data_IF_053143158969
#
_entry.id   IF_053143158969
#
_cell.length_a   1.000
_cell.length_b   1.000
_cell.length_c   1.000
_cell.angle_alpha   90.00
_cell.angle_beta   90.00
_cell.angle_gamma   90.00
#
_symmetry.space_group_name_H-M   'P 1'
#
loop_
_entity.id
_entity.type
_entity.pdbx_description
1 polymer ?
#
# COMPACT_ATOMS: atom_id res chain seq x y z
N UNK A 1 9.81 18.32 -26.58
CA UNK A 1 8.90 16.76 -26.54
C UNK A 1 8.78 17.37 -24.88
N UNK A 2 9.90 17.62 -23.80
CA UNK A 2 9.54 17.54 -22.11
C UNK A 2 8.33 18.35 -21.39
N UNK A 3 7.79 18.97 -22.46
CA UNK A 3 7.00 19.74 -21.64
C UNK A 3 5.70 19.50 -21.81
N UNK A 4 4.94 18.82 -22.90
CA UNK A 4 4.15 17.84 -23.22
C UNK A 4 3.95 16.18 -22.27
N UNK A 5 5.00 16.32 -21.69
CA UNK A 5 4.99 14.88 -20.64
C UNK A 5 4.33 15.83 -19.00
N UNK A 6 5.02 16.91 -18.71
CA UNK A 6 4.63 17.80 -17.60
C UNK A 6 2.72 18.07 -17.50
N UNK A 7 2.19 18.42 -18.34
CA UNK A 7 0.71 18.47 -18.69
C UNK A 7 0.37 17.35 -18.34
N UNK A 8 1.02 16.28 -18.81
CA UNK A 8 -0.18 14.93 -19.02
C UNK A 8 0.20 14.09 -17.41
N UNK A 9 0.66 14.45 -16.81
CA UNK A 9 1.11 13.82 -15.21
C UNK A 9 0.19 14.62 -14.60
N UNK A 10 0.33 16.42 -14.53
CA UNK A 10 -0.39 17.34 -14.15
C UNK A 10 -1.92 17.40 -14.36
N UNK A 11 -2.16 16.65 -15.62
CA UNK A 11 -3.92 16.53 -15.95
C UNK A 11 -4.25 15.38 -15.26
N UNK A 12 -3.77 13.64 -15.15
CA UNK A 12 -3.80 12.90 -14.39
C UNK A 12 -3.64 12.56 -12.90
N UNK A 13 -3.09 14.05 -12.24
CA UNK A 13 -3.24 14.19 -10.83
C UNK A 13 -4.49 14.76 -10.44
N UNK A 14 -4.85 15.77 -11.52
CA UNK A 14 -6.19 16.52 -11.13
C UNK A 14 -7.37 15.59 -11.23
N UNK A 15 -7.20 14.38 -12.71
CA UNK A 15 -8.37 13.74 -12.32
C UNK A 15 -8.50 12.58 -11.44
N UNK A 16 -7.09 12.25 -10.53
CA UNK A 16 -6.93 11.28 -9.38
C UNK A 16 -7.58 12.00 -8.19
N UNK A 17 -7.22 13.36 -8.14
CA UNK A 17 -7.76 13.79 -6.93
C UNK A 17 -9.30 14.37 -7.21
N UNK A 18 -9.71 14.65 -8.31
CA UNK A 18 -10.83 14.89 -8.68
C UNK A 18 -12.25 13.62 -8.52
N UNK A 19 -11.68 12.37 -8.70
CA UNK A 19 -12.05 11.17 -8.32
C UNK A 19 -12.32 10.54 -6.95
N UNK A 20 -11.10 11.16 -6.39
CA UNK A 20 -10.88 11.13 -4.85
C UNK A 20 -12.24 11.74 -4.21
N UNK A 21 -11.86 12.79 -4.49
CA UNK A 21 -13.29 13.59 -4.00
C UNK A 21 -15.01 13.30 -4.42
N UNK A 22 -14.63 13.12 -5.47
CA UNK A 22 -16.31 12.20 -5.63
C UNK A 22 -16.51 10.98 -5.00
N UNK A 23 -15.61 10.07 -4.79
CA UNK A 23 -15.59 9.08 -3.99
C UNK A 23 -16.33 9.37 -3.12
N UNK A 24 -15.00 10.52 -2.07
CA UNK A 24 -15.73 10.51 -0.81
C UNK A 24 -17.29 11.41 -0.35
N UNK A 25 -17.74 12.32 -1.41
CA UNK A 25 -19.26 12.33 -1.29
C UNK A 25 -20.21 11.70 -1.74
N UNK A 26 -19.58 10.89 -2.48
CA UNK A 26 -20.75 9.43 -2.90
C UNK A 26 -20.97 8.84 -1.45
N UNK A 27 -19.60 8.37 -1.03
CA UNK A 27 -19.46 7.57 0.27
C UNK A 27 -20.35 8.60 1.58
N UNK A 28 -19.98 9.67 1.56
CA UNK A 28 -20.81 10.43 2.85
C UNK A 28 -22.46 10.59 2.50
N UNK A 29 -23.25 10.43 0.60
CA UNK A 29 -24.32 10.56 0.44
C UNK A 29 -24.54 8.98 1.18
N UNK A 30 -24.00 8.16 1.08
CA UNK A 30 -24.38 6.73 1.14
C UNK A 30 -24.58 6.60 2.64
N UNK A 31 -23.65 7.11 3.30
CA UNK A 31 -23.67 7.02 5.12
C UNK A 31 -25.02 7.76 5.54
N UNK A 32 -25.26 8.86 4.97
CA UNK A 32 -26.40 9.83 5.25
C UNK A 32 -27.74 8.76 4.81
N UNK A 33 -27.76 7.92 3.96
CA UNK A 33 -28.56 7.26 2.98
C UNK A 33 -29.14 6.20 4.50
N UNK A 34 -28.12 5.42 4.79
CA UNK A 34 -27.91 4.38 5.76
C UNK A 34 -29.03 4.77 7.27
N UNK A 35 -28.46 5.99 7.39
CA UNK A 35 -28.71 6.29 8.69
C UNK A 35 -30.36 6.71 8.62
N UNK A 36 -30.79 7.30 7.67
CA UNK A 36 -31.78 8.03 7.39
C UNK A 36 -32.91 6.61 6.95
N UNK A 37 -32.51 5.30 6.10
CA UNK A 37 -33.11 4.34 6.61
C UNK A 37 -33.47 3.47 7.41
N UNK A 38 -32.36 3.46 8.31
CA UNK A 38 -32.41 2.55 9.33
C UNK A 38 -33.48 3.88 10.47
N UNK A 39 -33.09 5.14 10.73
CA UNK A 39 -33.97 6.15 11.24
C UNK A 39 -35.68 5.94 11.21
N UNK A 40 -35.94 5.79 9.58
CA UNK A 40 -37.60 5.32 9.47
C UNK A 40 -37.66 3.71 9.53
N UNK A 41 -37.19 2.54 9.79
CA UNK A 41 -36.98 1.65 10.19
C UNK A 41 -37.54 0.73 9.05
N UNK A 42 -36.49 1.42 7.79
CA UNK A 42 -36.65 0.56 6.68
C UNK A 42 -35.35 -0.59 6.36
N UNK A 43 -34.77 -0.99 7.70
CA UNK A 43 -33.14 -1.20 7.71
C UNK A 43 -33.37 -2.91 6.65
N UNK A 44 -34.30 -3.20 6.14
CA UNK A 44 -34.26 -4.12 5.35
C UNK A 44 -34.17 -4.01 4.05
N UNK A 45 -34.36 -2.59 3.51
CA UNK A 45 -33.96 -2.03 2.49
C UNK A 45 -32.48 -1.85 2.20
N UNK A 46 -31.94 -0.97 3.34
CA UNK A 46 -30.08 -0.87 3.23
C UNK A 46 -29.81 -2.19 3.12
N UNK A 47 -29.98 -3.49 4.17
CA UNK A 47 -29.31 -4.67 3.84
C UNK A 47 -29.49 -4.85 2.43
N UNK A 48 -30.40 -4.56 1.60
CA UNK A 48 -30.46 -5.34 0.62
C UNK A 48 -29.81 -4.35 -0.64
N UNK A 49 -29.33 -3.21 -0.13
CA UNK A 49 -28.71 -2.12 -1.10
C UNK A 49 -26.99 -2.62 -0.11
N UNK A 50 -26.57 -2.51 0.84
CA UNK A 50 -25.62 -3.16 1.11
C UNK A 50 -25.09 -4.33 0.69
N UNK A 51 -26.03 -5.45 0.54
CA UNK A 51 -25.40 -6.64 0.07
C UNK A 51 -25.12 -7.09 -1.80
N UNK A 52 -26.21 -5.63 -2.18
CA UNK A 52 -26.05 -5.64 -3.63
C UNK A 52 -24.84 -4.48 -4.21
N UNK A 53 -24.48 -4.16 -3.11
CA UNK A 53 -23.38 -3.05 -3.71
C UNK A 53 -21.61 -2.90 -2.67
N UNK A 54 -22.30 -2.67 -1.68
CA UNK A 54 -20.92 -2.92 -0.59
C UNK A 54 -20.30 -3.92 0.35
N UNK A 55 -21.27 -5.30 0.16
CA UNK A 55 -20.92 -5.99 0.63
C UNK A 55 -19.74 -6.80 0.51
N UNK A 56 -18.77 -7.09 1.91
CA UNK A 56 -17.72 -7.91 1.34
C UNK A 56 -18.38 -9.44 0.87
N UNK A 57 -17.65 -9.72 -0.04
CA UNK A 57 -18.03 -11.33 -0.73
C UNK A 57 -17.36 -12.51 -0.03
N UNK A 58 -16.53 -12.25 0.57
CA UNK A 58 -15.38 -13.13 1.06
C UNK A 58 -16.00 -13.41 3.00
N UNK A 59 -16.77 -11.94 2.80
CA UNK A 59 -17.24 -12.44 4.39
C UNK A 59 -17.90 -13.66 4.74
N UNK A 60 -17.90 -14.03 5.96
CA UNK A 60 -18.44 -15.24 6.63
C UNK A 60 -19.99 -14.79 6.40
N UNK A 61 -21.11 -15.82 5.67
CA UNK A 61 -22.67 -15.16 5.68
C UNK A 61 -23.20 -14.39 4.55
N UNK A 62 -22.37 -14.26 3.64
CA UNK A 62 -22.36 -12.86 2.65
C UNK A 62 -22.10 -14.00 1.42
N UNK A 63 -22.98 -15.04 1.36
CA UNK A 63 -22.90 -16.38 -0.10
C UNK A 63 -23.89 -15.75 -1.04
N UNK A 64 -24.88 -15.02 -0.68
CA UNK A 64 -25.40 -14.26 -1.60
C UNK A 64 -25.67 -12.92 -2.02
N UNK A 65 -24.16 -12.08 -1.36
CA UNK A 65 -24.23 -10.73 -1.83
C UNK A 65 -23.78 -10.86 -2.76
N UNK A 66 -23.93 -9.56 -3.81
CA UNK A 66 -22.98 -8.82 -4.97
C UNK A 66 -21.72 -8.34 -4.87
N UNK A 67 -21.96 -7.30 -3.71
CA UNK A 67 -20.51 -6.42 -3.40
C UNK A 67 -20.26 -5.89 -4.56
N UNK A 68 -21.02 -4.96 -5.85
CA UNK A 68 -20.21 -4.53 -7.21
C UNK A 68 -19.14 -3.75 -6.72
N UNK A 69 -19.13 -2.87 -5.69
CA UNK A 69 -18.47 -1.56 -5.55
C UNK A 69 -17.01 -2.59 -4.60
N UNK A 70 -17.17 -3.48 -4.23
CA UNK A 70 -16.27 -4.18 -3.56
C UNK A 70 -15.94 -5.04 -4.57
N UNK A 71 -15.85 -5.91 -5.34
CA UNK A 71 -15.70 -6.43 -6.72
C UNK A 71 -14.27 -5.61 -7.08
N UNK A 72 -15.35 -4.64 -7.40
CA UNK A 72 -14.58 -3.50 -8.39
C UNK A 72 -13.39 -2.88 -7.86
N UNK A 73 -13.28 -2.97 -6.45
CA UNK A 73 -12.37 -1.73 -5.44
C UNK A 73 -11.34 -3.33 -5.73
N UNK A 74 -12.00 -4.38 -5.32
CA UNK A 74 -10.72 -5.72 -5.01
C UNK A 74 -10.40 -5.72 -6.37
N UNK A 75 -10.65 -6.01 -7.38
CA UNK A 75 -9.98 -6.11 -8.53
C UNK A 75 -8.95 -4.64 -8.90
N UNK A 76 -9.47 -3.87 -8.57
CA UNK A 76 -8.38 -2.66 -8.57
C UNK A 76 -7.23 -2.78 -8.11
N UNK A 77 -7.38 -2.97 -6.59
CA UNK A 77 -6.16 -3.00 -5.42
C UNK A 77 -5.56 -4.35 -6.12
N UNK A 78 -5.96 -5.53 -6.23
CA UNK A 78 -5.19 -6.57 -6.95
C UNK A 78 -4.56 -6.33 -8.36
N UNK A 79 -4.91 -5.46 -9.11
CA UNK A 79 -4.35 -5.14 -10.24
C UNK A 79 -3.02 -4.07 -9.79
N UNK A 80 -3.31 -3.26 -8.87
CA UNK A 80 -1.95 -2.47 -8.30
C UNK A 80 -0.80 -3.59 -8.09
N UNK A 81 -1.07 -4.33 -6.88
CA UNK A 81 -0.29 -5.09 -6.33
C UNK A 81 0.17 -5.81 -7.11
N UNK A 82 -0.26 -6.66 -8.40
CA UNK A 82 0.32 -7.55 -9.18
C UNK A 82 2.03 -6.28 -9.40
N UNK A 83 1.35 -5.23 -10.12
CA UNK A 83 2.32 -4.43 -10.74
C UNK A 83 3.59 -4.03 -9.76
N UNK A 84 2.89 -4.05 -8.27
CA UNK A 84 4.13 -3.32 -7.59
C UNK A 84 5.38 -4.24 -7.27
N UNK A 85 5.62 -5.71 -7.23
CA UNK A 85 6.55 -6.40 -6.86
C UNK A 85 7.59 -6.41 -7.98
N UNK A 86 7.67 -6.26 -9.45
CA UNK A 86 8.07 -6.33 -10.31
C UNK A 86 8.96 -4.93 -10.54
N UNK A 87 7.95 -3.94 -9.97
CA UNK A 87 8.23 -2.88 -10.47
C UNK A 87 8.93 -2.70 -9.29
N UNK A 88 9.06 -2.45 -7.93
CA UNK A 88 9.84 -2.25 -7.39
C UNK A 88 11.27 -3.23 -6.92
N UNK A 89 11.32 -4.82 -7.53
CA UNK A 89 12.66 -5.03 -7.87
C UNK A 89 13.40 -4.85 -9.05
N UNK A 90 12.61 -4.64 -9.89
CA UNK A 90 13.57 -4.22 -11.19
C UNK A 90 14.23 -2.55 -10.81
N UNK A 91 13.52 -1.54 -10.22
CA UNK A 91 13.47 -0.32 -10.44
C UNK A 91 14.62 -0.16 -9.04
N UNK A 92 14.36 -0.61 -7.99
CA UNK A 92 15.91 -1.03 -6.81
C UNK A 92 16.76 -1.69 -7.90
N UNK A 93 17.27 -2.50 -7.98
CA UNK A 93 18.26 -3.43 -8.87
C UNK A 93 18.48 -2.82 -9.60
N UNK A 94 18.20 -1.94 -10.56
CA UNK A 94 18.59 -1.08 -11.65
C UNK A 94 19.20 0.04 -10.94
N UNK A 95 18.64 0.76 -9.62
CA UNK A 95 19.42 2.03 -9.44
C UNK A 95 20.42 1.78 -8.44
N UNK A 96 20.65 0.59 -7.86
CA UNK A 96 21.45 0.13 -7.20
C UNK A 96 23.22 -0.57 -7.70
N UNK A 97 22.47 -1.22 -8.97
CA UNK A 97 23.71 -1.60 -10.06
C UNK A 97 24.37 -0.06 -10.70
N UNK A 98 23.22 1.38 -10.85
CA UNK A 98 24.10 1.71 -11.89
C UNK A 98 24.67 2.95 -10.87
N UNK A 99 25.39 2.66 -8.95
CA UNK A 99 25.64 3.23 -8.64
C UNK A 99 27.44 2.48 -8.86
N UNK A 100 28.10 3.64 -9.19
CA UNK A 100 29.70 3.46 -9.81
C UNK A 100 30.33 3.30 -8.15
N UNK A 101 30.16 3.94 -7.30
CA UNK A 101 31.09 4.36 -6.05
C UNK A 101 30.19 3.86 -4.83
N UNK A 102 30.64 2.63 -4.36
CA UNK A 102 29.92 1.41 -3.06
C UNK A 102 30.28 2.82 -1.97
N UNK A 103 31.21 3.77 -1.51
CA UNK A 103 31.31 4.94 -0.93
C UNK A 103 29.93 5.54 -0.53
N UNK A 104 30.33 6.34 -1.81
CA UNK A 104 28.97 7.16 -1.92
C UNK A 104 27.27 6.76 -1.83
N UNK A 105 27.12 5.18 -2.23
CA UNK A 105 25.90 4.60 -1.90
C UNK A 105 25.95 4.51 -0.19
N UNK A 106 26.94 3.81 0.34
CA UNK A 106 26.81 3.85 1.72
C UNK A 106 26.31 5.40 2.86
N UNK A 107 27.11 6.29 1.95
CA UNK A 107 26.78 7.85 3.05
C UNK A 107 25.42 8.22 2.30
N UNK A 108 24.55 7.68 0.80
CA UNK A 108 23.38 8.28 0.54
C UNK A 108 22.28 7.57 1.21
N UNK A 109 22.53 5.96 1.91
CA UNK A 109 21.50 5.20 2.17
C UNK A 109 21.93 5.46 3.77
N UNK A 110 23.01 5.69 4.34
CA UNK A 110 22.82 6.29 6.09
C UNK A 110 21.86 7.69 5.90
N UNK A 111 22.39 8.55 5.11
CA UNK A 111 21.50 9.78 5.81
C UNK A 111 19.90 9.87 5.09
N UNK A 112 19.69 8.66 3.76
CA UNK A 112 18.17 8.37 3.94
C UNK A 112 17.61 7.74 4.89
N UNK A 113 18.57 7.04 5.70
CA UNK A 113 18.25 6.06 6.27
C UNK A 113 17.42 6.95 8.30
N UNK A 114 18.59 8.05 8.55
CA UNK A 114 18.55 9.08 9.33
C UNK A 114 17.20 9.74 9.14
N UNK A 115 17.35 10.39 8.03
CA UNK A 115 15.99 11.28 7.25
C UNK A 115 14.99 10.46 7.76
N UNK A 116 14.73 9.43 7.76
CA UNK A 116 13.30 8.39 7.36
C UNK A 116 13.21 8.09 9.05
N UNK A 117 14.17 7.73 9.91
CA UNK A 117 13.94 7.35 11.41
C UNK A 117 13.59 8.59 12.13
N UNK A 118 13.66 10.11 11.43
CA UNK A 118 13.67 11.10 12.28
C UNK A 118 12.50 11.53 12.10
N UNK A 119 12.09 11.52 10.88
CA UNK A 119 10.64 11.86 9.95
C UNK A 119 9.61 10.83 10.57
N UNK A 120 9.63 9.28 10.74
CA UNK A 120 9.27 8.35 11.32
C UNK A 120 8.71 9.00 13.15
N UNK A 121 9.85 9.27 13.48
CA UNK A 121 9.73 9.64 14.90
C UNK A 121 8.78 10.76 15.36
N UNK A 122 9.17 11.41 14.43
CA UNK A 122 8.33 13.14 14.84
C UNK A 122 6.43 13.08 14.55
N UNK A 123 6.42 11.97 13.03
CA UNK A 123 5.46 11.73 12.86
C UNK A 123 4.21 10.60 14.02
N UNK A 124 5.54 10.05 15.05
CA UNK A 124 4.48 9.16 16.15
C UNK A 124 4.27 10.22 17.28
N UNK A 125 5.35 10.99 17.32
CA UNK A 125 5.18 12.41 18.47
C UNK A 125 3.73 12.63 18.32
N UNK A 126 4.17 13.33 16.86
CA UNK A 126 2.62 14.36 16.23
C UNK A 126 0.93 13.23 16.79
N UNK A 127 1.10 12.21 16.26
CA UNK A 127 0.42 10.89 16.30
C UNK A 127 -0.62 10.59 17.68
N UNK A 128 1.14 10.67 18.84
CA UNK A 128 0.59 10.49 20.14
C UNK A 128 0.08 11.87 20.58
N UNK A 129 0.81 12.52 20.47
CA UNK A 129 0.05 14.14 21.15
C UNK A 129 -1.54 14.04 20.64
N UNK A 130 -2.12 14.17 18.81
CA UNK A 130 -3.05 14.46 18.76
C UNK A 130 -4.58 12.90 19.19
N UNK A 131 -3.70 12.08 19.53
CA UNK A 131 -4.16 10.78 20.09
C UNK A 131 -4.62 10.50 21.55
N UNK A 132 -3.55 11.66 22.55
CA UNK A 132 -3.77 11.98 23.45
C UNK A 132 -4.83 13.50 24.19
N UNK A 133 -5.00 14.43 22.65
CA UNK A 133 -5.36 15.26 22.99
C UNK A 133 -7.33 14.97 22.74
N UNK A 134 -7.20 14.09 21.76
CA UNK A 134 -8.36 13.96 21.42
C UNK A 134 -9.47 13.04 22.65
N UNK A 135 -8.47 11.68 22.93
CA UNK A 135 -8.99 10.89 24.04
C UNK A 135 -9.00 12.08 25.61
N UNK A 136 -8.18 12.96 26.17
CA UNK A 136 -8.68 13.69 27.11
C UNK A 136 -9.86 14.66 26.67
N UNK A 137 -10.20 15.12 25.38
CA UNK A 137 -11.47 16.16 25.44
C UNK A 137 -12.92 15.13 25.34
N UNK A 138 -12.53 13.65 25.44
CA UNK A 138 -13.64 12.70 25.39
C UNK A 138 -14.17 12.01 24.03
N UNK A 139 -14.05 12.41 22.90
CA UNK A 139 -14.20 12.24 21.96
C UNK A 139 -14.19 10.82 21.30
N UNK A 140 -13.65 9.86 21.87
CA UNK A 140 -13.95 8.56 22.14
C UNK A 140 -14.70 7.86 22.64
N UNK A 141 -15.64 8.66 23.58
CA UNK A 141 -17.04 7.88 24.82
C UNK A 141 -17.62 7.86 23.36
N UNK A 142 -17.69 7.52 22.61
CA UNK A 142 -19.32 7.34 21.50
C UNK A 142 -19.33 5.63 21.85
N UNK A 143 -19.47 4.87 22.15
CA UNK A 143 -19.86 3.44 23.04
C UNK A 143 -20.21 3.09 21.69
N UNK A 144 -19.49 2.66 20.80
CA UNK A 144 -20.11 2.19 19.48
C UNK A 144 -20.53 0.68 19.84
N UNK A 145 -21.51 0.30 20.01
CA UNK A 145 -22.39 -0.80 20.29
C UNK A 145 -21.96 -1.61 18.84
N UNK A 146 -21.15 -2.41 18.95
CA UNK A 146 -20.92 -3.55 17.66
C UNK A 146 -19.45 -3.34 17.16
N UNK A 147 -18.68 -2.76 18.01
CA UNK A 147 -17.18 -3.26 17.25
C UNK A 147 -17.03 -4.69 18.08
N UNK A 148 -16.90 -5.39 17.30
CA UNK A 148 -16.30 -6.94 18.03
C UNK A 148 -15.14 -5.86 18.79
N UNK A 149 -15.16 -7.06 19.67
CA UNK A 149 -13.67 -6.30 20.35
C UNK A 149 -12.57 -6.87 19.54
N UNK A 150 -12.13 -5.48 18.91
CA UNK A 150 -10.53 -6.10 18.14
C UNK A 150 -10.00 -7.48 18.38
N UNK A 151 -10.37 -8.08 17.94
CA UNK A 151 -9.42 -9.29 17.94
C UNK A 151 -7.99 -9.09 18.27
N UNK A 152 -7.76 -9.03 19.54
CA UNK A 152 -6.28 -8.26 19.67
C UNK A 152 -5.03 -9.17 18.87
N UNK A 153 -4.48 -9.14 17.80
CA UNK A 153 -3.78 -9.80 17.43
C UNK A 153 -3.05 -10.17 18.02
N UNK A 154 -2.90 -10.72 18.53
CA UNK A 154 -1.48 -11.33 19.05
C UNK A 154 -0.47 -10.70 18.73
N UNK A 155 0.69 -9.92 19.43
CA UNK A 155 1.02 -8.71 18.82
C UNK A 155 1.96 -10.11 18.42
N UNK A 156 2.54 -10.22 16.91
CA UNK A 156 3.73 -10.88 16.61
C UNK A 156 4.57 -10.32 16.95
N UNK A 157 5.41 -10.79 17.39
CA UNK A 157 6.96 -10.10 18.18
C UNK A 157 7.95 -9.61 16.98
N UNK A 158 8.21 -8.13 16.88
CA UNK A 158 8.22 -7.25 16.16
C UNK A 158 9.80 -7.89 15.67
N UNK A 159 10.40 -8.59 15.98
CA UNK A 159 11.80 -9.08 15.64
C UNK A 159 11.52 -10.06 14.65
N UNK A 160 9.93 -10.66 14.19
CA UNK A 160 9.62 -11.27 13.37
C UNK A 160 10.11 -10.81 11.83
N UNK A 161 9.75 -9.59 11.86
CA UNK A 161 9.53 -8.82 10.92
C UNK A 161 11.21 -8.86 10.00
N UNK A 162 12.33 -8.59 11.20
CA UNK A 162 13.68 -8.78 10.91
C UNK A 162 14.11 -10.46 10.12
N UNK A 163 13.34 -11.45 11.26
CA UNK A 163 13.75 -12.78 10.53
C UNK A 163 12.98 -12.90 8.98
N UNK A 164 11.99 -12.28 8.82
CA UNK A 164 11.11 -12.05 7.41
C UNK A 164 11.75 -11.17 6.13
N UNK A 165 12.54 -10.25 6.53
CA UNK A 165 13.33 -9.41 5.62
C UNK A 165 14.24 -10.92 4.20
N UNK A 166 14.45 -11.61 5.36
CA UNK A 166 15.49 -12.84 4.18
C UNK A 166 14.58 -13.68 3.69
N UNK A 167 13.96 -14.02 2.78
CA UNK A 167 13.24 -14.98 2.01
C UNK A 167 13.69 -16.68 2.58
N UNK A 168 13.18 -16.87 2.32
CA UNK A 168 13.43 -18.82 2.43
C UNK A 168 13.04 -19.26 1.05
N UNK A 169 12.50 -18.53 0.53
CA UNK A 169 12.34 -19.13 -1.38
C UNK A 169 12.00 -17.95 -2.06
N UNK A 170 12.54 -17.47 -3.04
CA UNK A 170 12.59 -16.24 -4.21
C UNK A 170 11.23 -16.42 -4.77
N UNK A 171 10.44 -17.73 -4.65
CA UNK A 171 8.97 -17.77 -5.14
C UNK A 171 8.18 -16.62 -4.59
N UNK A 172 7.94 -17.59 -3.39
CA UNK A 172 7.52 -16.98 -2.08
C UNK A 172 7.42 -15.42 -1.91
N UNK A 173 8.80 -14.87 -2.12
CA UNK A 173 9.25 -13.29 -2.31
C UNK A 173 8.20 -12.57 -3.09
N UNK A 174 7.85 -13.55 -4.26
CA UNK A 174 7.77 -12.24 -5.26
C UNK A 174 5.99 -12.43 -5.47
N UNK A 175 5.36 -13.74 -4.83
CA UNK A 175 4.25 -14.57 -4.92
C UNK A 175 3.13 -13.60 -3.70
N UNK A 176 3.35 -13.23 -2.87
CA UNK A 176 3.02 -12.44 -1.65
C UNK A 176 3.16 -11.10 -1.56
N UNK A 177 1.80 -10.52 -1.57
CA UNK A 177 2.17 -8.91 -1.65
C UNK A 177 2.59 -8.43 0.18
N UNK A 178 2.40 -9.38 0.73
CA UNK A 178 2.99 -9.26 2.30
C UNK A 178 4.59 -9.09 2.52
N UNK A 179 5.24 -9.96 0.86
CA UNK A 179 6.42 -10.10 1.12
C UNK A 179 7.60 -8.89 0.42
N UNK A 180 6.45 -7.72 0.24
CA UNK A 180 7.25 -7.11 -0.71
C UNK A 180 8.98 -6.59 0.38
N UNK A 181 9.03 -6.43 1.35
CA UNK A 181 9.97 -6.29 1.88
C UNK A 181 10.87 -7.12 1.65
N UNK A 182 10.67 -8.63 1.34
CA UNK A 182 11.91 -9.55 1.14
C UNK A 182 12.18 -9.24 -0.06
N UNK A 183 11.00 -9.00 -1.33
CA UNK A 183 11.12 -8.31 -2.38
C UNK A 183 12.65 -7.07 -2.57
N UNK A 184 12.29 -6.22 -1.54
CA UNK A 184 13.26 -5.37 -1.33
C UNK A 184 14.32 -5.72 -1.25
N UNK A 185 15.03 -6.77 -0.35
CA UNK A 185 16.21 -7.46 -0.02
C UNK A 185 16.69 -7.90 -1.10
N UNK A 186 15.96 -8.85 -1.71
CA UNK A 186 16.21 -9.15 -3.01
C UNK A 186 16.80 -8.25 -4.10
N UNK A 187 16.05 -7.34 -4.11
CA UNK A 187 16.53 -6.19 -5.52
C UNK A 187 18.03 -5.87 -5.00
N UNK A 188 18.58 -5.41 -3.22
CA UNK A 188 19.13 -4.26 -3.14
C UNK A 188 20.20 -5.37 -3.60
N UNK A 189 20.11 -7.13 -2.76
CA UNK A 189 21.31 -7.98 -3.28
C UNK A 189 22.00 -8.14 -4.44
N UNK A 190 20.51 -8.18 -5.73
CA UNK A 190 20.93 -8.21 -6.87
C UNK A 190 21.38 -7.36 -7.45
N UNK A 191 21.13 -5.72 -7.14
CA UNK A 191 21.59 -4.30 -7.59
C UNK A 191 23.29 -4.98 -7.36
N UNK A 192 23.39 -4.91 -5.87
CA UNK A 192 25.08 -5.26 -5.11
C UNK A 192 25.81 -6.13 -6.36
N UNK A 193 25.11 -7.14 -6.27
CA UNK A 193 26.06 -8.14 -7.35
C UNK A 193 26.01 -7.94 -8.59
N UNK A 194 25.19 -6.98 -9.14
CA UNK A 194 25.46 -6.26 -10.54
C UNK A 194 26.30 -5.47 -10.59
N UNK A 195 26.73 -4.99 -9.58
CA UNK A 195 27.75 -3.46 -9.43
C UNK A 195 28.71 -4.32 -9.14
N UNK A 196 28.81 -5.10 -8.34
CA UNK A 196 30.40 -6.01 -8.53
C UNK A 196 30.85 -6.70 -9.10
N UNK A 197 29.83 -7.02 -10.02
CA UNK A 197 29.91 -8.09 -11.26
C UNK A 197 30.29 -7.41 -12.25
N UNK A 198 30.33 -5.79 -12.90
CA UNK A 198 30.74 -4.60 -13.33
C UNK A 198 29.38 -5.33 -14.75
N UNK A 199 29.49 -3.55 -15.62
CA UNK A 199 28.33 -3.50 -16.64
C UNK A 199 28.24 -4.56 -17.95
N UNK A 200 29.58 -5.09 -18.02
CA UNK A 200 30.18 -5.62 -19.05
C UNK A 200 29.42 -6.95 -19.11
N UNK A 201 29.48 -8.20 -17.56
CA UNK A 201 28.84 -9.51 -17.62
C UNK A 201 27.45 -8.73 -16.88
N UNK A 202 27.26 -7.64 -16.64
CA UNK A 202 25.75 -8.11 -16.30
C UNK A 202 24.36 -6.86 -17.29
N UNK A 203 25.12 -6.88 -18.36
CA UNK A 203 24.76 -6.24 -19.71
C UNK A 203 23.02 -6.63 -20.05
N UNK A 204 22.73 -8.07 -20.18
CA UNK A 204 21.71 -8.75 -20.47
C UNK A 204 20.90 -8.50 -19.57
N UNK A 205 21.12 -8.80 -18.17
CA UNK A 205 20.76 -8.47 -16.77
C UNK A 205 19.79 -7.83 -16.64
N UNK A 206 20.20 -6.32 -16.85
CA UNK A 206 20.14 -4.55 -16.75
C UNK A 206 19.13 -4.69 -17.79
N UNK A 207 19.22 -4.52 -19.13
CA UNK A 207 18.56 -4.65 -20.00
C UNK A 207 17.38 -5.59 -19.96
N UNK A 208 17.06 -6.54 -19.58
CA UNK A 208 16.00 -7.37 -19.23
C UNK A 208 15.17 -6.50 -17.74
N UNK A 209 15.92 -6.18 -16.95
CA UNK A 209 14.74 -5.10 -15.81
C UNK A 209 14.65 -3.91 -16.68
N UNK A 210 15.06 -3.32 -17.44
CA UNK A 210 14.82 -1.86 -18.10
C UNK A 210 13.40 -2.35 -18.73
N UNK A 211 13.55 -3.56 -20.07
CA UNK A 211 12.54 -3.90 -20.64
C UNK A 211 11.21 -4.30 -19.62
N UNK A 212 11.60 -4.92 -18.43
CA UNK A 212 10.56 -5.40 -17.89
C UNK A 212 9.93 -4.14 -16.92
N UNK A 213 10.45 -3.12 -16.21
CA UNK A 213 10.11 -1.83 -15.62
C UNK A 213 9.60 -0.50 -16.74
N UNK A 214 10.10 -0.86 -18.23
CA UNK A 214 9.11 -0.35 -18.78
C UNK A 214 7.60 -1.14 -19.19
N UNK A 215 8.13 -1.61 -19.54
CA UNK A 215 6.21 -2.45 -19.43
C UNK A 215 4.89 -2.24 -18.01
N UNK A 216 5.88 -2.52 -16.71
CA UNK A 216 4.72 -2.32 -16.07
C UNK A 216 4.54 -1.32 -15.29
#
# INVERSE_FOLDING_TARGET
>A
MENNKNNSGAALAKKMAVSLVCGLVAGFAFMMLREKLNASGNSALWKTINDLLFQDITAEGAEQAFGIFYIIGQLFIKALQLVIIPMVFTSISLAIGSISDTRTMGRIASKTLFWFLLSSFLALLLAGVVGYTTFSMGLFNAHIEGLAEASGSTGSNPLNVVLNIIPSNIITAFGSNGAVLSSVFLAIATGLSMNVLGESRTATMRRLMGEVNDVV
#
